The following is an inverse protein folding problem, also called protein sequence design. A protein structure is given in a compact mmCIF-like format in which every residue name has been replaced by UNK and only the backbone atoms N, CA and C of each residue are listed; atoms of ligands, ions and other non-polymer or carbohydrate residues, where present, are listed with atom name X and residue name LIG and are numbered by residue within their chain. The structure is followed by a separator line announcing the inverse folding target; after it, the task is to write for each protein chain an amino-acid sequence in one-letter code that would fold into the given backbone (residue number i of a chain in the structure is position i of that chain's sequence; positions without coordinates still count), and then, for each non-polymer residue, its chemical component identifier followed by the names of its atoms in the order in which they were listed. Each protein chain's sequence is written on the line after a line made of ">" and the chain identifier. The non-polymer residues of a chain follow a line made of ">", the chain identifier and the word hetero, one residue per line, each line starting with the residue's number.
data_IF_334266685331
#
_entry.id   IF_334266685331
#
_cell.length_a   1.000
_cell.length_b   1.000
_cell.length_c   1.000
_cell.angle_alpha   90.00
_cell.angle_beta   90.00
_cell.angle_gamma   90.00
#
_symmetry.space_group_name_H-M   'P 1'
#
loop_
_entity.id
_entity.type
_entity.pdbx_description
1 polymer ?
#
# COMPACT_ATOMS: atom_id res chain seq x y z
N UNK A 1 10.53 -0.55 14.78
CA UNK A 1 9.72 -1.44 14.46
C UNK A 1 8.70 -1.62 13.20
N UNK A 2 7.96 -0.38 13.64
CA UNK A 2 6.69 -0.10 12.44
C UNK A 2 7.29 0.35 11.09
N UNK A 3 8.16 0.87 11.24
CA UNK A 3 8.61 1.27 9.84
C UNK A 3 9.23 0.39 8.80
N UNK A 4 10.32 -0.40 9.59
CA UNK A 4 10.87 -1.27 9.28
C UNK A 4 10.23 -2.40 8.56
N UNK A 5 8.80 -3.04 9.53
CA UNK A 5 7.81 -3.59 9.06
C UNK A 5 6.90 -3.63 7.84
N UNK A 6 6.91 -1.66 7.27
CA UNK A 6 6.73 -0.61 6.15
C UNK A 6 6.97 -1.08 5.26
N UNK A 7 8.46 -1.07 5.45
CA UNK A 7 9.50 -1.97 4.13
C UNK A 7 9.19 -3.00 3.30
N UNK A 8 9.15 -4.20 4.22
CA UNK A 8 9.52 -5.50 4.31
C UNK A 8 7.77 -5.77 3.54
N UNK A 9 6.93 -5.06 4.53
CA UNK A 9 5.33 -5.18 3.02
C UNK A 9 5.23 -4.58 1.79
N UNK A 10 6.18 -3.39 1.85
CA UNK A 10 6.41 -2.88 0.45
C UNK A 10 6.86 -3.88 -0.69
N UNK A 11 8.06 -4.55 -0.51
CA UNK A 11 8.72 -5.63 -1.10
C UNK A 11 8.03 -6.62 -1.47
N UNK A 12 7.13 -7.33 -0.36
CA UNK A 12 6.56 -8.11 -0.41
C UNK A 12 4.86 -8.05 -1.64
N UNK A 13 4.69 -6.18 -1.28
CA UNK A 13 3.60 -6.06 -2.34
C UNK A 13 4.20 -6.02 -3.85
N UNK A 14 5.58 -5.29 -3.89
CA UNK A 14 5.91 -5.46 -5.34
C UNK A 14 6.26 -6.82 -5.85
N UNK A 15 6.75 -7.73 -5.26
CA UNK A 15 6.44 -8.96 -5.74
C UNK A 15 5.46 -9.94 -6.19
N UNK A 16 4.43 -9.04 -5.48
CA UNK A 16 3.00 -9.55 -5.87
C UNK A 16 2.32 -8.97 -6.64
N UNK A 17 2.55 -7.91 -7.05
CA UNK A 17 2.39 -6.82 -8.43
C UNK A 17 3.28 -7.40 -9.71
N UNK A 18 4.78 -7.73 -9.24
CA UNK A 18 5.14 -8.16 -10.79
C UNK A 18 4.09 -9.70 -10.96
N UNK A 19 3.77 -10.43 -10.14
CA UNK A 19 3.58 -11.53 -10.42
C UNK A 19 2.11 -11.97 -10.63
N UNK A 20 1.00 -11.01 -10.22
CA UNK A 20 -0.19 -10.74 -10.67
C UNK A 20 -0.43 -9.38 -11.91
N UNK A 21 0.64 -9.13 -12.72
CA UNK A 21 0.30 -8.15 -13.72
C UNK A 21 0.71 -8.76 -14.83
N UNK A 22 0.05 -9.06 -16.07
CA UNK A 22 0.58 -9.21 -17.02
C UNK A 22 1.37 -8.51 -18.13
N UNK A 23 2.07 -6.91 -17.36
CA UNK A 23 2.62 -5.96 -18.39
C UNK A 23 3.93 -5.76 -17.74
N UNK A 24 4.75 -4.80 -18.48
CA UNK A 24 6.19 -4.49 -17.98
C UNK A 24 5.52 -3.46 -17.02
N UNK A 25 6.41 -2.89 -15.79
CA UNK A 25 6.20 -2.32 -14.77
C UNK A 25 6.46 -0.66 -15.22
N UNK A 26 7.77 -0.46 -15.87
CA UNK A 26 8.39 0.76 -16.37
C UNK A 26 7.05 1.73 -17.57
N UNK A 27 6.31 1.28 -17.76
CA UNK A 27 5.21 1.48 -18.61
C UNK A 27 3.82 1.82 -17.85
N UNK A 28 3.23 1.30 -16.48
CA UNK A 28 2.35 0.88 -15.81
C UNK A 28 2.11 2.92 -15.16
N UNK A 29 0.54 2.64 -15.14
CA UNK A 29 -0.08 3.93 -13.93
C UNK A 29 -0.42 2.84 -12.91
N UNK A 30 0.36 3.77 -11.82
CA UNK A 30 0.32 2.97 -10.48
C UNK A 30 -1.05 4.38 -9.10
N UNK A 31 -1.99 3.86 -9.27
CA UNK A 31 -3.03 4.91 -7.96
C UNK A 31 -2.28 3.72 -6.39
N UNK A 32 -1.73 5.32 -5.60
CA UNK A 32 -1.57 4.40 -4.42
C UNK A 32 -2.98 5.37 -3.30
N UNK A 33 -3.40 4.29 -2.67
CA UNK A 33 -4.65 5.01 -1.91
C UNK A 33 -3.66 4.81 -0.20
N UNK A 34 -3.86 5.93 0.30
CA UNK A 34 -2.72 6.07 1.76
C UNK A 34 -1.36 6.37 1.39
N UNK A 35 -1.09 7.73 2.01
CA UNK A 35 0.46 8.43 2.13
C UNK A 35 1.16 8.05 3.75
N UNK A 36 0.78 6.93 4.25
CA UNK A 36 1.25 6.65 5.81
C UNK A 36 2.40 5.53 5.18
N UNK A 37 2.87 4.79 6.26
CA UNK A 37 4.85 4.17 6.23
C UNK A 37 4.34 2.88 4.81
N UNK A 38 3.11 2.36 4.76
CA UNK A 38 3.12 1.32 3.48
C UNK A 38 3.08 1.79 2.05
N UNK A 39 2.22 3.09 2.08
CA UNK A 39 1.94 3.93 0.90
C UNK A 39 3.24 4.73 0.75
N UNK A 40 4.18 5.18 1.45
CA UNK A 40 5.51 5.68 1.41
C UNK A 40 6.57 4.74 0.79
N UNK A 41 6.65 3.85 1.54
CA UNK A 41 7.59 2.77 1.05
C UNK A 41 7.73 1.74 -0.45
N UNK A 42 6.30 1.76 -0.76
CA UNK A 42 5.37 1.07 -1.88
C UNK A 42 5.48 1.98 -3.10
N UNK A 43 5.21 3.34 -2.97
CA UNK A 43 5.47 4.46 -3.53
C UNK A 43 6.82 4.99 -4.45
N UNK A 44 7.83 4.93 -3.45
CA UNK A 44 9.34 5.05 -3.59
C UNK A 44 10.08 3.66 -4.59
N UNK A 45 9.71 2.67 -3.72
CA UNK A 45 9.89 1.09 -4.81
C UNK A 45 9.50 1.28 -6.28
N UNK A 46 8.11 1.42 -6.34
CA UNK A 46 7.69 1.36 -7.38
C UNK A 46 7.81 2.56 -8.55
N UNK A 47 8.33 4.37 -8.03
CA UNK A 47 9.03 5.26 -8.85
C UNK A 47 10.25 4.61 -9.20
N UNK A 48 10.94 4.04 -8.42
CA UNK A 48 12.57 2.99 -8.53
C UNK A 48 12.46 2.43 -9.80
N UNK A 49 10.92 1.97 -9.99
CA UNK A 49 10.58 0.81 -11.01
C UNK A 49 10.51 1.58 -12.27
N UNK A 50 10.09 2.44 -12.61
CA UNK A 50 10.13 3.68 -12.97
C UNK A 50 8.41 4.12 -13.71
N UNK A 51 7.55 3.23 -12.76
CA UNK A 51 6.05 3.39 -12.58
C UNK A 51 5.82 4.75 -12.66
N UNK A 52 4.70 5.04 -13.29
CA UNK A 52 4.06 6.39 -13.00
C UNK A 52 3.52 6.31 -11.76
N UNK A 53 3.46 7.30 -10.93
CA UNK A 53 3.01 6.92 -9.29
C UNK A 53 2.42 8.30 -9.00
N UNK A 54 1.15 8.29 -8.69
CA UNK A 54 0.35 9.13 -8.36
C UNK A 54 -0.46 8.75 -6.94
N UNK A 55 -0.39 9.42 -5.90
CA UNK A 55 -1.11 9.53 -4.52
C UNK A 55 -2.47 9.97 -4.32
N UNK A 56 -3.47 9.12 -3.88
CA UNK A 56 -4.61 9.94 -3.34
C UNK A 56 -4.45 9.71 -1.83
N UNK A 57 -4.54 11.04 -1.35
CA UNK A 57 -4.86 10.50 0.10
C UNK A 57 -5.47 12.24 0.96
N UNK A 58 -6.10 11.89 1.45
CA UNK A 58 -7.59 12.98 2.63
C UNK A 58 -6.62 14.33 3.29
N UNK A 59 -5.28 13.68 3.35
CA UNK A 59 -4.37 14.64 4.39
C UNK A 59 -3.58 15.44 3.56
N UNK A 60 -3.67 17.15 2.94
CA UNK A 60 -2.92 17.86 2.53
C UNK A 60 -1.55 17.58 2.70
N UNK A 61 -1.28 18.05 4.06
CA UNK A 61 0.93 17.19 4.24
C UNK A 61 0.88 16.17 3.81
N UNK A 62 -0.01 15.21 3.70
CA UNK A 62 0.77 13.63 3.02
C UNK A 62 1.14 14.00 1.35
N UNK A 63 0.30 15.04 0.42
CA UNK A 63 0.29 14.99 -0.69
C UNK A 63 1.25 16.05 -0.93
N UNK A 64 1.45 16.92 -0.25
CA UNK A 64 2.49 18.21 -0.04
C UNK A 64 4.07 17.19 -0.01
N UNK A 65 3.93 16.03 1.05
CA UNK A 65 5.50 15.41 1.07
C UNK A 65 5.13 14.19 0.26
N UNK A 66 4.38 13.86 -0.65
CA UNK A 66 4.47 13.14 -2.08
C UNK A 66 4.82 13.29 -3.38
N UNK A 67 4.48 15.02 -3.50
CA UNK A 67 5.19 16.01 -4.26
C UNK A 67 6.51 16.09 -4.12
N UNK A 68 6.95 16.41 -2.75
CA UNK A 68 8.53 16.71 -2.54
C UNK A 68 9.24 15.49 -2.85
N UNK A 69 8.45 14.86 -2.94
CA UNK A 69 9.77 13.04 -3.38
C UNK A 69 9.65 12.72 -4.98
N UNK A 70 8.57 13.93 -5.80
CA UNK A 70 8.17 13.87 -7.14
C UNK A 70 7.18 13.13 -7.68
N UNK A 71 6.30 12.69 -6.92
CA UNK A 71 5.58 11.60 -7.14
C UNK A 71 4.02 12.67 -7.49
N UNK A 72 3.40 12.22 -8.34
CA UNK A 72 1.65 12.27 -8.67
C UNK A 72 1.04 12.76 -7.66
N UNK A 73 -0.05 13.55 -7.22
CA UNK A 73 -0.91 13.43 -6.49
C UNK A 73 -2.34 13.85 -6.96
N UNK A 74 -3.48 13.05 -6.63
CA UNK A 74 -4.42 13.45 -6.70
C UNK A 74 -5.69 13.92 -5.81
N UNK A 75 -6.43 14.77 -5.81
CA UNK A 75 -7.59 15.27 -5.06
C UNK A 75 -8.96 13.93 -5.42
N UNK A 76 -10.48 13.94 -4.49
CA UNK A 76 -11.10 12.88 -4.37
C UNK A 76 -11.89 13.13 -5.82
N UNK A 77 -12.10 14.38 -6.24
CA UNK A 77 -12.52 14.95 -7.66
C UNK A 77 -11.97 14.69 -9.00
N UNK A 78 -10.25 14.54 -8.94
CA UNK A 78 -9.95 14.20 -9.93
C UNK A 78 -9.64 12.76 -10.02
N UNK A 79 -9.80 11.95 -8.98
CA UNK A 79 -9.90 10.57 -9.22
C UNK A 79 -10.98 10.00 -10.01
N UNK A 80 -12.31 10.90 -9.88
CA UNK A 80 -13.31 10.13 -10.92
C UNK A 80 -12.99 10.42 -12.25
N UNK A 81 -12.29 11.68 -12.52
CA UNK A 81 -12.14 11.64 -13.82
C UNK A 81 -10.94 11.11 -14.70
N UNK A 82 -9.76 10.08 -14.16
CA UNK A 82 -8.42 9.50 -13.63
C UNK A 82 -8.23 8.33 -13.53
N UNK A 83 -9.72 7.80 -13.01
CA UNK A 83 -9.39 6.32 -12.47
C UNK A 83 -8.96 5.25 -13.39
N UNK A 84 -9.89 5.52 -14.72
CA UNK A 84 -10.16 4.41 -15.38
C UNK A 84 -8.20 4.78 -16.28
N UNK A 85 -7.39 5.50 -15.89
CA UNK A 85 -6.13 5.19 -16.85
C UNK A 85 -5.24 4.68 -16.08
N UNK A 86 -5.65 4.23 -14.64
CA UNK A 86 -4.56 3.17 -14.07
C UNK A 86 -4.92 1.92 -14.54
N UNK A 87 -3.16 1.19 -14.08
CA UNK A 87 -3.22 -0.11 -14.72
C UNK A 87 -3.24 -1.01 -13.08
N UNK A 88 -2.89 -0.39 -12.18
CA UNK A 88 -2.78 -0.90 -11.19
C UNK A 88 -3.32 0.29 -9.75
N UNK A 89 -4.36 -0.37 -8.97
CA UNK A 89 -4.69 0.32 -8.02
C UNK A 89 -4.41 -0.32 -6.15
N UNK A 90 -3.97 0.14 -5.69
CA UNK A 90 -2.94 -0.17 -4.54
C UNK A 90 -3.91 0.83 -3.30
N UNK A 91 -4.58 -0.28 -2.38
CA UNK A 91 -5.14 0.59 -0.85
C UNK A 91 -4.54 0.35 -0.26
N UNK A 92 -4.05 1.00 1.02
CA UNK A 92 -3.31 1.17 2.52
C UNK A 92 -4.06 1.47 3.17
N UNK A 93 -5.40 1.68 3.17
CA UNK A 93 -5.89 2.86 4.41
C UNK A 93 -7.09 1.32 4.69
N UNK A 94 -7.81 1.17 6.12
CA UNK A 94 -8.70 0.44 5.91
C UNK A 94 -10.04 1.26 6.07
N UNK A 95 -10.23 1.38 5.41
CA UNK A 95 -11.49 2.51 4.91
C UNK A 95 -12.28 2.33 3.32
N UNK A 96 -13.10 2.20 3.29
CA UNK A 96 -13.81 2.32 1.71
C UNK A 96 -13.64 3.80 1.11
N UNK A 97 -12.26 4.26 0.60
CA UNK A 97 -12.31 4.94 -0.64
C UNK A 97 -12.53 4.76 -1.99
N UNK A 98 -12.70 3.59 -2.44
CA UNK A 98 -13.00 3.08 -3.40
C UNK A 98 -14.64 3.05 -3.17
N UNK A 99 -15.78 3.95 -3.58
CA UNK A 99 -16.78 3.82 -3.48
C UNK A 99 -17.05 3.10 -5.43
N UNK A 100 -18.57 2.84 -4.90
CA UNK A 100 -19.20 2.47 -6.13
C UNK A 100 -18.70 2.99 -7.38
N UNK A 101 -19.14 4.11 -6.97
CA UNK A 101 -18.95 5.13 -8.08
C UNK A 101 -17.44 4.40 -9.23
N UNK A 102 -16.57 5.29 -8.09
CA UNK A 102 -15.41 5.17 -8.34
C UNK A 102 -14.93 4.04 -9.58
N UNK A 103 -14.99 2.64 -8.29
CA UNK A 103 -15.17 0.93 -8.81
C UNK A 103 -15.64 0.54 -10.47
N UNK A 104 -17.33 1.13 -10.63
CA UNK A 104 -17.74 1.23 -11.60
C UNK A 104 -16.89 1.81 -13.23
N UNK A 105 -16.01 2.84 -12.87
CA UNK A 105 -15.07 3.72 -13.26
C UNK A 105 -13.73 2.50 -14.00
N UNK A 106 -13.18 1.98 -12.98
CA UNK A 106 -11.94 1.10 -13.37
C UNK A 106 -11.95 -0.19 -14.66
N UNK A 107 -11.33 0.61 -14.64
CA UNK A 107 -10.72 -0.47 -16.58
C UNK A 107 -10.85 -2.00 -15.91
N UNK A 108 -10.80 -2.53 -16.93
CA UNK A 108 -10.96 -4.42 -17.00
C UNK A 108 -9.90 -5.29 -16.62
N UNK A 109 -8.82 -4.48 -17.17
CA UNK A 109 -7.83 -4.96 -16.96
C UNK A 109 -6.30 -4.23 -16.08
N UNK A 110 -7.23 -3.49 -15.14
CA UNK A 110 -6.68 -2.97 -13.72
C UNK A 110 -6.85 -4.03 -12.56
N UNK A 111 -5.51 -4.14 -12.29
CA UNK A 111 -5.25 -5.41 -10.73
C UNK A 111 -5.10 -4.45 -9.89
N UNK A 112 -6.14 -4.70 -8.92
CA UNK A 112 -6.50 -3.88 -7.61
C UNK A 112 -5.59 -5.09 -6.75
N UNK A 113 -4.91 -4.49 -5.40
CA UNK A 113 -4.03 -4.69 -4.45
C UNK A 113 -4.89 -4.31 -3.05
N UNK A 114 -5.32 -5.34 -2.44
CA UNK A 114 -5.41 -4.45 -1.27
C UNK A 114 -4.78 -5.29 -0.05
N UNK A 115 -3.70 -4.09 0.93
CA UNK A 115 -3.18 -4.27 1.89
C UNK A 115 -3.16 -3.63 2.90
N UNK A 116 -4.26 -3.61 3.36
CA UNK A 116 -4.92 -3.02 4.57
C UNK A 116 -5.61 -3.83 5.27
N UNK A 117 -4.81 -3.54 6.37
CA UNK A 117 -5.57 -4.59 7.61
C UNK A 117 -7.11 -4.55 7.27
N UNK A 118 -7.55 -5.57 8.25
CA UNK A 118 -9.17 -5.65 8.42
C UNK A 118 -9.78 -4.38 9.39
N UNK A 119 -10.96 -3.64 8.50
CA UNK A 119 -11.94 -4.16 7.69
C UNK A 119 -11.84 -4.47 6.18
N UNK A 120 -10.35 -3.74 5.70
CA UNK A 120 -10.46 -4.11 4.14
C UNK A 120 -10.57 -2.52 3.90
N UNK A 121 -10.68 -1.48 2.94
CA UNK A 121 -10.93 -0.50 2.71
C UNK A 121 -11.68 -0.87 0.92
N UNK A 122 -10.86 -1.77 0.49
CA UNK A 122 -11.79 -2.63 -1.24
C UNK A 122 -13.59 -3.53 -1.03
N UNK A 123 -14.22 -3.07 -0.80
CA UNK A 123 -15.25 -3.90 -0.97
C UNK A 123 -15.72 -5.08 -1.83
N UNK A 124 -15.16 -6.32 -1.85
CA UNK A 124 -15.09 -7.61 -2.18
C UNK A 124 -16.64 -8.11 -3.52
N UNK A 125 -17.43 -7.22 -2.72
CA UNK A 125 -18.96 -7.84 -3.46
C UNK A 125 -19.10 -6.83 -5.00
N UNK A 126 -18.64 -5.26 -4.56
CA UNK A 126 -18.59 -4.82 -5.92
C UNK A 126 -17.57 -4.80 -7.02
N UNK A 127 -16.35 -5.37 -6.43
CA UNK A 127 -15.37 -5.68 -7.23
C UNK A 127 -15.70 -6.99 -8.26
N UNK A 128 -16.59 -7.93 -7.59
CA UNK A 128 -17.51 -9.08 -8.09
C UNK A 128 -18.48 -8.50 -9.14
N UNK A 129 -19.19 -7.66 -8.68
CA UNK A 129 -20.21 -7.18 -9.56
C UNK A 129 -19.57 -6.45 -10.81
N UNK A 130 -18.10 -5.73 -10.66
CA UNK A 130 -17.58 -5.44 -11.88
C UNK A 130 -17.02 -5.97 -12.66
N UNK A 131 -16.54 -7.10 -12.15
CA UNK A 131 -15.91 -8.00 -12.82
C UNK A 131 -14.30 -7.27 -12.31
N UNK A 132 -13.96 -6.84 -11.95
CA UNK A 132 -12.35 -6.62 -11.98
C UNK A 132 -11.37 -7.44 -10.62
N UNK A 133 -10.16 -7.60 -11.14
CA UNK A 133 -9.11 -8.36 -10.27
C UNK A 133 -8.90 -7.80 -8.68
N UNK A 134 -9.04 -8.87 -8.35
CA UNK A 134 -8.59 -8.13 -6.88
C UNK A 134 -7.43 -9.45 -6.34
N UNK A 135 -6.53 -8.40 -5.76
CA UNK A 135 -5.26 -9.10 -5.18
C UNK A 135 -5.57 -9.07 -3.38
N UNK A 136 -5.71 -9.84 -2.71
CA UNK A 136 -5.41 -9.13 -1.28
C UNK A 136 -4.31 -10.03 -0.92
N UNK A 137 -3.38 -8.78 -0.28
CA UNK A 137 -2.00 -9.40 0.42
C UNK A 137 -1.63 -9.09 1.67
N UNK A 138 -2.29 -10.20 2.72
CA UNK A 138 -1.88 -9.68 4.07
C UNK A 138 -0.98 -10.80 4.13
N UNK A 139 -0.36 -10.43 5.39
CA UNK A 139 0.55 -10.74 6.67
C UNK A 139 2.12 -10.89 5.49
N UNK A 140 2.34 -9.99 4.08
CA UNK A 140 3.92 -9.72 3.30
C UNK A 140 4.59 -9.93 4.19
N UNK A 141 5.12 -9.48 5.18
CA UNK A 141 6.54 -9.54 5.96
C UNK A 141 6.53 -11.14 5.81
N UNK A 142 6.31 -11.39 6.95
CA UNK A 142 6.38 -13.38 7.24
C UNK A 142 6.04 -14.22 5.78
N UNK A 143 5.24 -13.53 4.72
CA UNK A 143 5.52 -14.48 3.26
C UNK A 143 6.53 -14.30 2.67
N UNK A 144 7.09 -13.18 2.68
CA UNK A 144 8.11 -12.45 1.71
C UNK A 144 9.46 -12.33 2.24
N UNK A 145 9.64 -12.24 3.33
CA UNK A 145 10.98 -12.14 4.13
C UNK A 145 10.92 -12.65 5.92
N UNK A 146 10.75 -13.58 5.93
CA UNK A 146 10.52 -14.50 7.55
C UNK A 146 11.60 -14.47 8.03
N UNK A 147 12.84 -14.36 7.87
CA UNK A 147 14.14 -14.02 8.35
C UNK A 147 14.00 -12.96 9.06
N UNK A 148 13.93 -11.59 8.22
CA UNK A 148 13.84 -10.47 8.57
C UNK A 148 12.40 -9.99 9.18
N UNK A 149 11.54 -10.23 8.98
CA UNK A 149 10.13 -10.26 9.76
C UNK A 149 10.46 -10.95 11.48
N UNK A 150 11.26 -11.99 11.58
CA UNK A 150 11.19 -12.49 12.67
C UNK A 150 12.20 -11.96 13.72
N UNK A 151 13.26 -11.46 12.46
CA UNK A 151 14.23 -10.66 13.98
C UNK A 151 13.71 -9.18 13.84
N UNK A 152 12.98 -8.57 13.38
CA UNK A 152 12.30 -7.55 13.69
C UNK A 152 11.33 -7.64 15.36
N UNK A 153 10.71 -8.66 15.14
CA UNK A 153 9.88 -9.09 16.30
C UNK A 153 11.00 -9.46 17.66
N UNK A 154 12.00 -9.75 17.06
CA UNK A 154 12.65 -10.46 18.59
C UNK A 154 13.19 -8.95 19.02
N UNK A 155 13.81 -8.46 18.14
CA UNK A 155 14.98 -7.39 18.58
C UNK A 155 13.31 -6.29 19.35
N UNK A 156 12.07 -6.16 18.80
CA UNK A 156 11.28 -5.73 19.71
C UNK A 156 10.76 -5.81 20.79
N UNK A 157 11.29 -7.31 21.14
CA UNK A 157 10.95 -8.20 21.97
C UNK A 157 11.75 -7.81 23.28
N UNK A 158 13.04 -7.74 22.66
CA UNK A 158 14.10 -7.57 23.37
C UNK A 158 14.29 -6.17 23.97
N UNK A 159 14.05 -5.38 23.64
CA UNK A 159 13.84 -4.30 23.67
C UNK A 159 12.93 -3.25 24.17
N UNK A 160 11.78 -4.08 24.45
CA UNK A 160 10.67 -3.78 25.27
C UNK A 160 11.05 -4.57 27.04
N UNK A 161 11.40 -5.79 26.99
CA UNK A 161 11.93 -6.81 28.35
C UNK A 161 13.03 -5.44 29.03
N UNK A 162 14.28 -5.18 27.60
CA UNK A 162 15.10 -4.26 29.07
C UNK A 162 14.60 -2.80 29.05
N UNK A 163 13.74 -2.71 28.87
CA UNK A 163 13.30 -1.11 29.17
C UNK A 163 12.08 -1.42 30.64
N UNK A 164 11.75 -2.38 30.46
CA UNK A 164 11.01 -2.70 31.43
C UNK A 164 11.22 -3.42 32.80
N UNK A 165 12.83 -4.00 32.35
CA UNK A 165 13.57 -4.80 33.50
C UNK A 165 14.44 -3.75 34.03
N UNK A 166 14.77 -2.32 33.50
CA UNK A 166 15.16 -1.64 33.85
C UNK A 166 14.39 -0.51 35.24
N UNK A 167 13.32 -0.45 34.87
CA UNK A 167 11.97 0.08 36.03
C UNK A 167 11.68 -0.42 37.01
N UNK A 168 12.35 -1.70 36.95
CA UNK A 168 11.59 -2.68 38.22
C UNK A 168 13.02 -2.72 39.62
N UNK A 169 14.21 -1.97 39.23
CA UNK A 169 15.37 -1.41 40.08
C UNK A 169 14.79 -0.80 40.84
N UNK A 170 14.22 -0.13 41.12
CA UNK A 170 14.04 1.26 41.84
C UNK A 170 12.43 0.60 42.54
N UNK A 171 12.57 0.71 43.55
CA UNK A 171 11.99 -0.22 44.72
C UNK A 171 12.95 -0.24 45.87
#
# INVERSE_FOLDING_TARGET
>A
VVWQNAILTAEGLISNIISNTPFALDTAKALIIGFGRCGINTALKLKALNVCVTIYDHTPIHLCQASSYGLNTSTFDNLIECISDFDIIINTVPCEVLTENLLSLVKKDCVLFEVASKPYGINNELVKKYKLSLVTCPGLPGKTAPKSAGELIAKSIISYLERTGENGTQL
#
